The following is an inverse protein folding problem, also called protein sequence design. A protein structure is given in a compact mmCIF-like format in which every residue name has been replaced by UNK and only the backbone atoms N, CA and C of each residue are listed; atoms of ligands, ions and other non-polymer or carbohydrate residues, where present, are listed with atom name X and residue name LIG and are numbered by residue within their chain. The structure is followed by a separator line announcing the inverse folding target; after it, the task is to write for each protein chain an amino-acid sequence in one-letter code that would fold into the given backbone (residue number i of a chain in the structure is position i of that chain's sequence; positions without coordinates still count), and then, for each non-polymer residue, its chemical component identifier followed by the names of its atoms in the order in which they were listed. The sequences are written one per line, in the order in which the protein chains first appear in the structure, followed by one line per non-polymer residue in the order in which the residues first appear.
data_IF_531539850841
#
_entry.id   IF_531539850841
#
_cell.length_a   1.000
_cell.length_b   1.000
_cell.length_c   1.000
_cell.angle_alpha   90.00
_cell.angle_beta   90.00
_cell.angle_gamma   90.00
#
_symmetry.space_group_name_H-M   'P 1'
#
loop_
_entity.id
_entity.type
_entity.pdbx_description
1 polymer ?
#
# COMPACT_ATOMS: atom_id res chain seq x y z
N UNK A 1 17.64 0.24 18.31
CA UNK A 1 17.34 1.69 18.53
C UNK A 1 17.08 2.30 17.31
N UNK A 2 15.39 2.32 17.17
CA UNK A 2 15.33 3.43 16.08
C UNK A 2 16.15 4.71 16.11
N UNK A 3 16.64 5.58 15.51
CA UNK A 3 17.15 7.00 15.36
C UNK A 3 16.12 8.23 15.80
N UNK A 4 16.44 8.85 16.38
CA UNK A 4 15.36 10.14 16.63
C UNK A 4 16.11 11.24 15.92
N UNK A 5 15.50 12.03 14.54
CA UNK A 5 16.24 12.89 13.76
C UNK A 5 15.78 14.47 14.86
N UNK A 6 16.51 15.92 14.51
CA UNK A 6 16.45 16.43 14.79
C UNK A 6 14.95 17.20 13.80
N UNK A 7 14.94 18.63 14.34
CA UNK A 7 13.70 19.43 13.75
C UNK A 7 14.51 20.09 12.29
N UNK A 8 15.37 20.39 12.33
CA UNK A 8 16.24 20.42 11.22
C UNK A 8 16.36 19.27 9.78
N UNK A 9 17.04 18.58 10.45
CA UNK A 9 16.74 17.03 9.30
C UNK A 9 15.52 16.76 8.94
N UNK A 10 14.27 16.82 10.47
CA UNK A 10 12.71 16.43 9.19
C UNK A 10 12.67 17.88 8.32
N UNK A 11 12.96 19.19 8.87
CA UNK A 11 12.18 20.29 8.13
C UNK A 11 12.98 20.08 6.37
N UNK A 12 14.24 19.63 6.23
CA UNK A 12 14.95 19.19 5.40
C UNK A 12 14.01 18.61 4.43
N UNK A 13 13.54 17.36 4.88
CA UNK A 13 12.55 16.62 4.26
C UNK A 13 11.20 17.05 3.87
N UNK A 14 10.42 17.62 4.57
CA UNK A 14 9.89 18.69 4.28
C UNK A 14 9.50 19.71 2.93
N UNK A 15 11.02 19.79 3.04
CA UNK A 15 11.59 20.90 2.05
C UNK A 15 11.70 20.73 0.32
N UNK A 16 12.32 18.99 0.12
CA UNK A 16 12.80 18.67 -0.93
C UNK A 16 11.81 17.38 -0.93
N UNK A 17 10.77 16.83 -0.32
CA UNK A 17 9.81 15.80 -0.50
C UNK A 17 8.64 16.13 0.07
N UNK A 18 7.43 15.76 -1.26
CA UNK A 18 5.95 15.33 -1.06
C UNK A 18 5.57 13.75 -0.87
N UNK A 19 4.30 13.37 -0.14
CA UNK A 19 3.86 11.99 -0.36
C UNK A 19 2.51 12.09 -1.81
N UNK A 20 2.72 11.62 -2.71
CA UNK A 20 1.81 11.35 -3.32
C UNK A 20 1.24 10.00 -2.93
N UNK A 21 -0.56 10.65 -2.32
CA UNK A 21 -1.22 9.74 -1.57
C UNK A 21 -2.01 8.94 -2.56
N UNK A 22 -2.12 9.24 -3.51
CA UNK A 22 -2.55 8.05 -4.79
C UNK A 22 -2.03 7.14 -5.42
N UNK A 23 -0.57 7.50 -5.84
CA UNK A 23 0.55 6.30 -6.49
C UNK A 23 1.10 5.88 -4.79
N UNK A 24 1.05 6.47 -3.42
CA UNK A 24 1.90 6.30 -2.41
C UNK A 24 3.47 5.80 -2.26
N UNK A 25 3.54 6.81 -3.12
CA UNK A 25 5.12 7.44 -3.32
C UNK A 25 5.49 8.20 -2.78
N UNK A 26 6.84 8.68 -2.15
CA UNK A 26 8.00 9.94 -1.92
C UNK A 26 8.01 10.70 -3.28
N UNK A 27 7.90 11.85 -3.64
CA UNK A 27 8.28 12.31 -4.52
C UNK A 27 8.94 13.71 -4.28
N UNK A 28 10.22 13.97 -5.14
CA UNK A 28 10.39 15.55 -4.71
C UNK A 28 9.53 16.10 -5.67
N UNK A 29 9.64 17.33 -4.77
CA UNK A 29 8.62 18.74 -5.05
C UNK A 29 9.00 19.23 -6.51
N UNK A 30 10.09 18.51 -7.61
CA UNK A 30 10.20 19.04 -8.92
C UNK A 30 9.33 17.73 -9.91
N UNK A 31 8.49 16.84 -9.08
CA UNK A 31 7.88 16.06 -9.54
C UNK A 31 7.95 14.27 -9.58
N UNK A 32 9.60 14.58 -9.77
CA UNK A 32 10.42 13.19 -10.15
C UNK A 32 10.33 12.55 -8.91
N UNK A 33 10.46 10.76 -9.03
CA UNK A 33 10.42 10.04 -7.73
C UNK A 33 11.55 10.08 -7.22
N UNK A 34 11.74 10.23 -5.64
CA UNK A 34 12.12 10.17 -5.22
C UNK A 34 13.08 9.33 -5.09
N UNK A 35 14.33 9.83 -6.01
CA UNK A 35 15.82 8.38 -6.05
C UNK A 35 15.87 7.83 -4.90
N UNK A 36 15.70 6.55 -4.94
CA UNK A 36 16.20 5.55 -3.63
C UNK A 36 17.76 5.02 -4.39
N UNK A 37 18.76 5.65 -4.07
CA UNK A 37 20.31 5.46 -4.03
C UNK A 37 20.53 3.96 -3.79
N UNK A 38 20.70 3.24 -4.53
CA UNK A 38 21.43 2.04 -4.49
C UNK A 38 21.06 0.66 -3.25
N UNK A 39 21.36 -0.62 -3.30
CA UNK A 39 21.31 -1.74 -2.59
C UNK A 39 20.89 -1.64 -1.00
N UNK A 40 20.64 -0.36 -0.36
CA UNK A 40 20.75 -0.16 0.99
C UNK A 40 18.86 0.15 1.86
N UNK A 41 18.42 0.52 0.24
CA UNK A 41 16.32 0.42 0.10
C UNK A 41 16.22 2.10 1.40
N UNK A 42 17.07 3.33 1.07
CA UNK A 42 17.24 4.40 1.36
C UNK A 42 16.87 5.59 0.91
N UNK A 43 16.20 6.40 1.36
CA UNK A 43 16.18 7.66 0.48
C UNK A 43 17.62 8.61 0.89
N UNK A 44 18.26 9.18 0.67
CA UNK A 44 19.72 10.14 0.77
C UNK A 44 18.99 11.17 0.76
N UNK A 45 19.17 12.10 1.95
CA UNK A 45 18.68 13.65 1.93
C UNK A 45 19.87 14.66 2.32
N UNK A 46 20.40 15.04 1.54
CA UNK A 46 21.59 16.26 2.17
C UNK A 46 20.96 17.26 3.12
N UNK A 47 21.37 17.19 4.40
CA UNK A 47 21.11 18.36 5.83
C UNK A 47 21.92 18.45 5.85
N UNK A 48 22.32 20.24 5.94
CA UNK A 48 23.59 20.81 6.32
C UNK A 48 24.90 20.40 6.23
N UNK A 49 25.07 20.19 4.89
CA UNK A 49 26.56 19.97 4.05
C UNK A 49 26.75 18.30 4.67
N UNK A 50 26.06 17.29 5.01
CA UNK A 50 26.14 16.16 4.90
C UNK A 50 24.69 15.28 4.50
N UNK A 51 25.26 14.57 3.73
CA UNK A 51 24.21 13.32 3.40
C UNK A 51 23.50 12.01 4.52
N UNK A 52 22.16 12.80 4.41
CA UNK A 52 21.62 11.57 5.73
C UNK A 52 20.64 10.18 5.26
N UNK A 53 20.32 9.40 5.27
CA UNK A 53 19.85 8.29 5.30
C UNK A 53 18.89 8.00 5.76
N UNK A 54 17.51 8.22 4.95
CA UNK A 54 16.66 7.55 5.68
C UNK A 54 15.55 6.52 4.95
N UNK A 55 14.81 5.25 5.78
CA UNK A 55 13.96 4.58 5.72
C UNK A 55 12.80 5.31 4.62
N UNK A 56 12.54 4.84 3.50
CA UNK A 56 11.40 5.34 2.32
C UNK A 56 10.64 4.92 3.12
N UNK A 57 10.23 3.95 3.94
CA UNK A 57 9.06 4.24 4.64
C UNK A 57 8.32 4.56 6.28
N UNK A 58 9.59 5.49 6.90
CA UNK A 58 9.51 5.91 7.94
C UNK A 58 9.19 7.77 7.22
N UNK A 59 9.89 7.79 5.59
CA UNK A 59 9.57 9.14 5.59
C UNK A 59 8.15 9.23 4.51
N UNK A 60 7.71 8.44 4.27
CA UNK A 60 6.38 8.08 3.74
C UNK A 60 5.88 8.46 4.86
N UNK A 61 5.28 7.93 6.20
CA UNK A 61 4.64 8.01 7.36
C UNK A 61 4.77 9.51 7.79
N UNK A 62 6.02 9.99 7.84
CA UNK A 62 6.72 11.52 8.28
C UNK A 62 5.45 12.53 7.21
N UNK A 63 5.63 12.11 6.05
CA UNK A 63 5.40 13.32 5.09
C UNK A 63 3.44 12.94 5.56
N UNK A 64 3.25 12.09 5.18
CA UNK A 64 1.60 11.68 5.11
C UNK A 64 1.19 12.11 6.73
N UNK A 65 1.63 11.32 7.80
CA UNK A 65 1.45 12.08 8.95
C UNK A 65 1.22 13.51 10.13
N UNK A 66 2.79 14.00 9.08
CA UNK A 66 3.21 15.26 10.28
C UNK A 66 4.08 14.73 10.79
N UNK A 67 4.12 13.58 11.57
CA UNK A 67 4.86 13.00 12.74
C UNK A 67 5.80 11.70 12.52
N UNK A 68 7.02 11.89 12.90
CA UNK A 68 8.11 10.81 12.85
C UNK A 68 7.22 9.66 13.53
N UNK A 69 7.45 8.29 13.24
CA UNK A 69 7.20 7.69 13.78
C UNK A 69 8.18 6.63 14.85
N UNK A 70 7.14 6.65 16.07
CA UNK A 70 8.11 6.62 16.98
C UNK A 70 8.73 4.97 17.17
N UNK A 71 7.93 3.70 16.42
CA UNK A 71 8.16 2.41 16.25
C UNK A 71 9.28 2.37 14.96
N UNK A 72 9.68 1.10 14.69
CA UNK A 72 9.87 0.42 13.58
C UNK A 72 8.77 0.87 12.34
N UNK A 73 9.09 1.30 11.30
CA UNK A 73 8.01 1.17 10.21
C UNK A 73 7.73 -0.13 9.18
N UNK A 74 7.33 -1.39 8.96
CA UNK A 74 7.09 -2.29 8.50
C UNK A 74 6.36 -2.15 6.93
N UNK A 75 6.65 -3.02 6.26
CA UNK A 75 5.52 -3.32 4.96
C UNK A 75 5.21 -4.57 5.10
N UNK A 76 3.97 -4.77 5.43
CA UNK A 76 3.38 -5.76 4.85
C UNK A 76 3.67 -7.32 4.06
N UNK A 77 3.81 -6.54 2.85
CA UNK A 77 4.20 -7.71 1.69
C UNK A 77 5.52 -8.02 2.03
N UNK A 78 6.53 -7.23 2.84
CA UNK A 78 8.07 -7.51 2.70
C UNK A 78 8.41 -6.76 1.81
N UNK A 79 7.71 -6.09 1.11
CA UNK A 79 8.86 -5.30 -0.03
C UNK A 79 8.33 -3.78 0.62
N UNK A 80 9.84 -3.34 0.21
CA UNK A 80 10.51 -2.27 1.29
C UNK A 80 10.52 -0.99 0.17
N UNK A 81 10.15 -1.09 -1.12
CA UNK A 81 9.64 -0.20 -1.96
C UNK A 81 8.40 -0.13 -2.48
N UNK A 82 7.16 -0.82 -1.58
CA UNK A 82 6.16 -0.55 -1.71
C UNK A 82 5.32 0.41 -0.58
N UNK A 83 5.55 1.85 -0.55
CA UNK A 83 5.42 2.70 0.25
C UNK A 83 4.13 3.13 0.57
N UNK A 84 2.99 2.27 -0.02
CA UNK A 84 1.54 2.51 -0.23
C UNK A 84 1.31 2.49 1.37
N UNK A 85 -0.19 3.40 1.49
CA UNK A 85 -0.20 3.50 3.16
C UNK A 85 -0.95 2.40 3.47
N UNK A 86 -1.46 1.50 2.97
CA UNK A 86 -2.18 0.56 3.28
C UNK A 86 -0.87 -1.14 3.94
N UNK A 87 -0.38 -0.66 3.12
CA UNK A 87 1.47 -1.39 3.30
C UNK A 87 1.93 -1.32 4.40
N UNK A 88 1.99 0.17 4.92
CA UNK A 88 3.06 0.55 5.76
C UNK A 88 2.42 0.57 7.75
N UNK A 89 2.70 -0.26 8.37
CA UNK A 89 3.07 -0.59 9.62
C UNK A 89 3.80 0.46 10.75
N UNK A 90 3.27 0.91 11.87
CA UNK A 90 3.88 1.43 12.91
C UNK A 90 3.62 0.42 14.30
N UNK A 91 4.25 -0.11 14.45
CA UNK A 91 3.77 -1.01 15.63
C UNK A 91 2.19 -1.99 15.11
N UNK A 92 1.15 -1.43 15.92
CA UNK A 92 -0.09 -1.86 15.14
C UNK A 92 -0.62 -1.43 14.38
N UNK A 93 -0.23 -0.14 14.21
CA UNK A 93 -1.20 1.00 13.41
C UNK A 93 -1.02 1.05 11.94
N UNK A 94 -1.67 0.56 11.43
CA UNK A 94 -1.81 1.09 9.34
C UNK A 94 -2.16 2.50 9.47
N UNK A 95 -0.84 3.14 8.63
CA UNK A 95 -0.99 4.12 7.73
C UNK A 95 -2.11 4.45 7.10
N UNK A 96 -2.71 3.47 6.31
CA UNK A 96 -4.05 3.73 5.68
C UNK A 96 -5.31 4.39 6.88
N UNK A 97 -5.40 3.43 7.53
CA UNK A 97 -6.46 4.05 8.68
C UNK A 97 -6.25 4.79 9.59
N UNK A 98 -4.98 5.49 9.93
CA UNK A 98 -4.52 6.57 10.47
C UNK A 98 -4.82 7.44 9.30
N UNK A 99 -4.75 7.69 8.54
CA UNK A 99 -5.10 9.10 7.34
C UNK A 99 -6.60 8.59 7.20
N UNK A 100 -7.43 7.87 7.36
CA UNK A 100 -8.46 7.78 7.20
C UNK A 100 -9.17 8.64 8.33
N UNK A 101 -9.11 8.12 9.81
CA UNK A 101 -9.19 8.90 10.70
C UNK A 101 -8.87 10.50 10.53
N UNK A 102 -8.07 10.74 10.23
CA UNK A 102 -7.47 12.47 10.20
C UNK A 102 -8.24 13.35 8.88
N UNK A 103 -8.76 12.36 7.98
CA UNK A 103 -9.79 13.25 7.13
C UNK A 103 -11.06 13.28 7.96
N UNK A 104 -11.60 12.23 8.16
CA UNK A 104 -12.66 12.15 9.13
C UNK A 104 -12.89 13.26 10.32
N UNK A 105 -11.43 14.36 10.62
CA UNK A 105 -11.71 15.25 11.89
C UNK A 105 -12.43 16.40 10.78
N UNK A 106 -13.48 17.34 10.90
CA UNK A 106 -13.53 18.34 10.73
C UNK A 106 -13.03 19.32 11.62
N UNK A 107 -12.30 19.81 10.77
CA UNK A 107 -11.40 21.16 11.65
C UNK A 107 -13.08 21.96 12.02
N UNK A 108 -12.69 22.34 13.63
CA UNK A 108 -13.38 23.21 14.12
C UNK A 108 -12.49 23.60 15.03
N UNK A 109 -13.05 25.19 15.42
CA UNK A 109 -12.09 26.34 15.92
C UNK A 109 -12.68 25.70 17.51
N UNK A 110 -12.20 26.67 18.54
CA UNK A 110 -12.09 26.36 20.18
C UNK A 110 -13.68 26.52 20.77
N UNK A 111 -13.93 25.70 21.39
CA UNK A 111 -14.67 26.11 23.22
C UNK A 111 -16.18 26.21 22.82
N UNK A 112 -16.64 25.18 23.18
CA UNK A 112 -17.61 24.87 24.42
C UNK A 112 -18.62 23.61 24.17
N UNK A 113 -18.93 23.35 25.34
CA UNK A 113 -19.19 22.42 26.11
C UNK A 113 -20.65 21.96 25.44
N UNK A 114 -21.50 21.00 24.24
CA UNK A 114 -22.64 20.96 24.27
C UNK A 114 -22.65 19.85 23.33
N UNK A 115 -23.39 18.20 24.18
CA UNK A 115 -23.73 17.25 23.18
C UNK A 115 -24.80 17.50 22.20
N UNK A 116 -24.52 17.25 20.56
CA UNK A 116 -25.27 17.40 19.61
C UNK A 116 -25.34 16.10 19.14
N UNK A 117 -26.65 15.67 18.48
CA UNK A 117 -25.97 14.44 17.78
C UNK A 117 -25.99 14.76 16.49
N UNK A 118 -24.96 13.69 15.94
CA UNK A 118 -24.74 13.86 14.84
C UNK A 118 -25.29 13.88 13.21
N UNK A 119 -24.85 15.29 12.52
CA UNK A 119 -25.80 15.35 11.37
C UNK A 119 -25.85 14.51 10.73
N UNK A 120 -27.25 14.25 10.02
CA UNK A 120 -27.43 12.67 9.28
C UNK A 120 -27.61 12.88 8.45
N UNK A 121 -26.43 14.06 7.56
CA UNK A 121 -25.79 13.67 5.91
C UNK A 121 -25.06 12.86 6.29
N UNK A 122 -24.38 12.86 6.87
CA UNK A 122 -22.78 11.36 7.14
C UNK A 122 -23.33 10.72 7.01
N UNK A 123 -24.80 10.16 7.46
CA UNK A 123 -25.03 8.51 7.54
C UNK A 123 -25.57 7.97 6.08
N UNK A 124 -25.90 9.07 5.52
CA UNK A 124 -26.57 8.82 4.05
C UNK A 124 -25.26 8.03 3.10
N UNK A 125 -23.90 8.98 3.62
CA UNK A 125 -22.54 8.72 2.44
C UNK A 125 -22.13 7.55 3.00
N UNK A 126 -22.35 6.89 4.42
CA UNK A 126 -21.64 5.43 4.55
C UNK A 126 -22.57 4.38 4.31
N UNK A 127 -23.64 4.27 4.20
CA UNK A 127 -24.54 3.86 3.21
C UNK A 127 -24.55 3.40 1.86
N UNK A 128 -24.10 4.67 1.09
CA UNK A 128 -23.56 4.61 -0.19
C UNK A 128 -22.70 3.66 -0.18
N UNK A 129 -21.31 3.40 0.53
CA UNK A 129 -19.74 3.60 0.12
C UNK A 129 -20.00 1.91 0.74
N UNK A 130 -21.09 1.65 2.02
CA UNK A 130 -21.17 0.04 2.15
C UNK A 130 -21.64 -0.55 1.07
N UNK A 131 -22.69 0.00 0.66
CA UNK A 131 -23.30 -1.01 -0.65
C UNK A 131 -22.46 -1.14 -1.75
N UNK A 132 -21.73 -0.25 -1.79
CA UNK A 132 -20.52 -0.38 -3.05
C UNK A 132 -19.72 -1.11 -2.78
N UNK A 133 -19.10 -1.65 -1.39
CA UNK A 133 -18.31 -2.18 -1.23
C UNK A 133 -18.45 -3.88 -1.23
N UNK A 134 -19.65 -3.96 -0.37
CA UNK A 134 -20.67 -5.20 -0.68
C UNK A 134 -20.71 -5.73 -2.70
N UNK A 135 -21.23 -4.81 -3.36
CA UNK A 135 -21.48 -4.62 -4.20
C UNK A 135 -19.91 -4.79 -5.64
N UNK A 136 -18.93 -4.51 -5.06
CA UNK A 136 -17.54 -4.80 -5.33
C UNK A 136 -17.03 -6.14 -4.94
N UNK A 137 -17.40 -7.09 -3.63
CA UNK A 137 -16.98 -7.92 -3.24
C UNK A 137 -17.88 -9.01 -3.84
N UNK A 138 -18.91 -8.86 -4.21
CA UNK A 138 -19.57 -9.88 -5.15
C UNK A 138 -18.99 -10.19 -6.78
N UNK A 139 -19.18 -9.02 -7.13
CA UNK A 139 -18.45 -9.08 -8.51
C UNK A 139 -16.72 -9.64 -8.34
N UNK A 140 -16.27 -9.59 -7.68
CA UNK A 140 -14.83 -10.17 -7.06
C UNK A 140 -15.31 -11.53 -7.06
N UNK A 141 -16.10 -12.16 -6.05
CA UNK A 141 -16.17 -13.56 -6.12
C UNK A 141 -16.70 -14.39 -7.64
N UNK A 142 -17.75 -13.34 -8.23
CA UNK A 142 -18.15 -14.09 -9.46
C UNK A 142 -16.60 -14.28 -10.40
N UNK A 143 -16.38 -13.49 -10.33
CA UNK A 143 -14.80 -13.26 -11.08
C UNK A 143 -13.96 -14.58 -10.69
N UNK A 144 -13.94 -14.94 -9.81
CA UNK A 144 -12.66 -15.62 -8.73
C UNK A 144 -13.55 -16.81 -9.33
N UNK A 145 -14.66 -17.80 -9.16
CA UNK A 145 -15.31 -18.48 -9.70
C UNK A 145 -15.66 -18.79 -11.08
N UNK A 146 -15.36 -17.94 -12.16
CA UNK A 146 -15.24 -17.94 -13.29
C UNK A 146 -14.01 -18.53 -14.13
N UNK A 147 -12.76 -17.91 -13.24
CA UNK A 147 -11.53 -18.13 -13.42
C UNK A 147 -10.98 -19.48 -13.16
N UNK A 148 -11.68 -20.12 -11.64
CA UNK A 148 -11.44 -21.59 -11.59
C UNK A 148 -12.34 -22.15 -12.14
N UNK A 149 -13.55 -22.21 -12.51
CA UNK A 149 -13.71 -23.38 -13.53
C UNK A 149 -12.71 -23.23 -15.37
N UNK A 150 -12.74 -21.94 -15.18
CA UNK A 150 -11.70 -22.16 -16.80
C UNK A 150 -10.52 -22.75 -16.20
N UNK A 151 -9.61 -22.81 -15.83
CA UNK A 151 -8.95 -23.43 -15.07
C UNK A 151 -8.83 -24.74 -15.05
N UNK A 152 -9.87 -25.14 -14.57
CA UNK A 152 -10.37 -26.83 -14.10
C UNK A 152 -10.95 -27.25 -14.97
N UNK A 153 -11.04 -26.82 -16.51
CA UNK A 153 -11.64 -26.68 -18.20
C UNK A 153 -10.37 -27.47 -18.48
N UNK A 154 -9.22 -25.99 -18.34
CA UNK A 154 -8.30 -26.06 -19.28
C UNK A 154 -7.22 -27.32 -19.13
N UNK A 155 -7.43 -27.96 -17.36
CA UNK A 155 -6.32 -28.53 -16.80
C UNK A 155 -6.57 -29.94 -17.10
N UNK A 156 -8.42 -30.07 -17.89
CA UNK A 156 -9.16 -30.89 -18.14
C UNK A 156 -8.45 -31.48 -19.64
N UNK A 157 -8.30 -30.66 -20.50
CA UNK A 157 -8.04 -30.41 -21.81
C UNK A 157 -6.78 -30.91 -21.72
N UNK A 158 -5.78 -30.10 -21.29
CA UNK A 158 -4.05 -30.62 -20.95
C UNK A 158 -3.98 -32.30 -20.57
N UNK A 159 -4.39 -32.73 -19.65
CA UNK A 159 -4.39 -33.92 -19.42
C UNK A 159 -5.19 -34.68 -19.97
N UNK A 160 -6.12 -34.61 -21.06
CA UNK A 160 -6.45 -35.97 -22.52
C UNK A 160 -5.74 -35.65 -22.78
N UNK A 161 -5.05 -34.05 -23.94
CA UNK A 161 -3.92 -34.27 -24.71
C UNK A 161 -2.94 -34.69 -24.10
N UNK A 162 -2.32 -35.04 -23.14
CA UNK A 162 -1.33 -35.47 -22.77
C UNK A 162 -1.40 -36.84 -22.58
N UNK A 163 -2.66 -37.86 -22.00
CA UNK A 163 -3.09 -39.08 -22.07
C UNK A 163 -2.88 -39.49 -23.69
N UNK A 164 -3.54 -38.97 -24.62
CA UNK A 164 -3.74 -39.01 -26.03
C UNK A 164 -2.06 -38.98 -26.78
N UNK A 165 -1.43 -38.18 -26.24
CA UNK A 165 -0.09 -37.65 -26.72
C UNK A 165 0.56 -39.46 -26.37
N UNK A 166 0.66 -39.41 -24.84
CA UNK A 166 1.41 -40.89 -24.59
C UNK A 166 0.36 -42.27 -24.84
N UNK A 167 -0.53 -42.35 -25.54
CA UNK A 167 -0.84 -43.21 -26.32
C UNK A 167 -0.27 -43.35 -27.79
N UNK A 168 -0.03 -42.38 -28.70
CA UNK A 168 0.67 -41.88 -29.64
C UNK A 168 2.17 -42.64 -29.65
N UNK A 169 2.62 -42.12 -28.73
CA UNK A 169 4.09 -42.54 -28.29
C UNK A 169 4.38 -44.31 -28.04
N UNK A 170 3.50 -44.59 -27.74
CA UNK A 170 3.48 -45.81 -27.05
C UNK A 170 3.31 -46.86 -28.48
N UNK A 171 2.29 -46.19 -29.16
CA UNK A 171 1.98 -46.98 -30.24
C UNK A 171 3.10 -46.89 -31.66
N UNK A 172 3.97 -45.91 -31.74
CA UNK A 172 5.12 -45.88 -32.51
C UNK A 172 6.69 -46.27 -31.78
N UNK A 173 6.38 -46.95 -30.82
CA UNK A 173 7.42 -46.92 -29.83
C UNK A 173 8.76 -45.64 -29.38
N UNK A 174 8.26 -44.70 -29.83
CA UNK A 174 8.65 -43.89 -29.39
C UNK A 174 8.97 -43.75 -27.65
N UNK A 175 10.33 -43.77 -27.22
CA UNK A 175 10.51 -43.49 -25.78
C UNK A 175 11.19 -42.20 -25.51
N UNK A 176 10.04 -41.59 -24.79
CA UNK A 176 10.34 -40.23 -24.49
C UNK A 176 11.54 -40.32 -23.74
N UNK A 177 12.85 -39.42 -24.20
CA UNK A 177 13.72 -39.33 -23.42
C UNK A 177 13.91 -38.42 -21.96
#
# INVERSE_FOLDING_TARGET
MARTYDETELKAIKQRYHFDRELGLVKTKTGEQARCYSTSRQIQIAAQARYISFSPARVCWFLATGQWPTGRVRTANGNHNDTRPINLYCGSVCLYNLLAQKDSTPEQPQATANIHPLPSAQHADIKVIRRQVEHLSDQLSEQQEATSETLTKLRREVFQVSEALNTLLKEFGVKAS
#
